data_IF_473862796185
#
_entry.id   IF_473862796185
#
_cell.length_a   1.000
_cell.length_b   1.000
_cell.length_c   1.000
_cell.angle_alpha   90.00
_cell.angle_beta   90.00
_cell.angle_gamma   90.00
#
_symmetry.space_group_name_H-M   'P 1'
#
loop_
_entity.id
_entity.type
_entity.pdbx_description
1 polymer ?
#
# COMPACT_ATOMS: atom_id res chain seq x y z
N UNK A 1 -43.36 15.74 -13.70
CA UNK A 1 -42.43 14.76 -13.11
C UNK A 1 -41.57 14.75 -14.18
N UNK A 2 -40.17 14.71 -14.17
CA UNK A 2 -39.33 14.51 -15.56
C UNK A 2 -37.76 15.83 -15.32
N UNK A 3 -36.81 15.08 -15.38
CA UNK A 3 -35.37 15.86 -15.31
C UNK A 3 -34.51 15.62 -14.19
N UNK A 4 -34.86 14.88 -12.93
CA UNK A 4 -34.35 14.26 -12.25
C UNK A 4 -33.07 13.36 -12.76
N UNK A 5 -33.13 12.80 -13.46
CA UNK A 5 -31.98 11.16 -13.92
C UNK A 5 -30.87 11.74 -14.73
N UNK A 6 -31.97 13.05 -15.65
CA UNK A 6 -30.36 13.88 -16.34
C UNK A 6 -29.04 14.18 -15.93
N UNK A 7 -29.58 14.95 -14.56
CA UNK A 7 -29.03 15.89 -13.50
C UNK A 7 -27.65 14.91 -13.28
N UNK A 8 -28.25 13.89 -12.24
CA UNK A 8 -27.32 13.14 -11.79
C UNK A 8 -26.20 12.30 -12.50
N UNK A 9 -26.38 12.36 -13.67
CA UNK A 9 -25.59 11.87 -14.91
C UNK A 9 -24.53 12.24 -15.42
N UNK A 10 -24.48 14.00 -15.12
CA UNK A 10 -23.78 14.90 -15.49
C UNK A 10 -22.42 15.48 -14.21
N UNK A 11 -23.45 15.50 -13.17
CA UNK A 11 -22.26 15.84 -11.84
C UNK A 11 -21.86 14.17 -11.66
N UNK A 12 -22.00 13.27 -11.65
CA UNK A 12 -21.46 12.22 -11.84
C UNK A 12 -20.21 11.94 -13.02
N UNK A 13 -20.24 12.87 -14.11
CA UNK A 13 -19.29 13.08 -15.18
C UNK A 13 -18.16 13.44 -14.84
N UNK A 14 -18.52 14.49 -14.16
CA UNK A 14 -17.98 16.31 -13.95
C UNK A 14 -16.99 15.43 -13.14
N UNK A 15 -17.21 14.95 -11.59
CA UNK A 15 -16.91 14.20 -10.64
C UNK A 15 -15.34 13.63 -11.28
N UNK A 16 -15.60 12.39 -12.19
CA UNK A 16 -14.69 11.65 -12.42
C UNK A 16 -14.60 12.47 -13.47
N UNK A 17 -14.64 13.45 -14.02
CA UNK A 17 -13.33 14.02 -14.80
C UNK A 17 -12.50 15.02 -14.18
N UNK A 18 -12.95 15.72 -12.94
CA UNK A 18 -12.51 16.24 -12.19
C UNK A 18 -11.27 15.10 -11.60
N UNK A 19 -11.71 13.95 -11.29
CA UNK A 19 -10.91 13.00 -10.55
C UNK A 19 -9.92 12.73 -11.77
N UNK A 20 -10.04 12.43 -12.83
CA UNK A 20 -9.38 12.03 -13.90
C UNK A 20 -7.73 13.38 -14.43
N UNK A 21 -8.17 14.40 -14.11
CA UNK A 21 -7.75 15.55 -14.41
C UNK A 21 -6.62 16.08 -13.55
N UNK A 22 -7.08 15.89 -11.61
CA UNK A 22 -6.69 16.47 -10.84
C UNK A 22 -7.29 17.26 -10.33
N UNK A 23 -8.50 17.99 -10.81
CA UNK A 23 -8.78 19.50 -10.33
C UNK A 23 -9.53 18.99 -9.10
N UNK A 24 -8.71 19.20 -7.85
CA UNK A 24 -8.92 19.38 -6.41
C UNK A 24 -10.02 20.28 -6.49
N UNK A 25 -10.18 21.34 -6.62
CA UNK A 25 -11.05 22.64 -6.16
C UNK A 25 -12.30 22.41 -6.91
N UNK A 26 -12.30 21.78 -8.20
CA UNK A 26 -13.52 21.17 -8.85
C UNK A 26 -14.42 20.46 -8.03
N UNK A 27 -13.68 19.35 -8.03
CA UNK A 27 -13.71 17.70 -7.07
C UNK A 27 -14.43 18.46 -5.75
N UNK A 28 -13.93 19.44 -4.98
CA UNK A 28 -14.35 19.40 -3.99
C UNK A 28 -15.46 20.08 -3.85
N UNK A 29 -16.01 21.47 -4.82
CA UNK A 29 -16.97 22.08 -4.77
C UNK A 29 -18.23 21.00 -5.50
N UNK A 30 -18.05 20.27 -6.36
CA UNK A 30 -18.88 19.32 -6.45
C UNK A 30 -19.16 18.43 -5.35
N UNK A 31 -18.18 17.91 -4.39
CA UNK A 31 -18.72 16.81 -2.63
C UNK A 31 -19.26 17.84 -2.03
N UNK A 32 -19.37 19.27 -1.84
CA UNK A 32 -19.83 20.10 -0.98
C UNK A 32 -21.40 19.75 -1.49
N UNK A 33 -21.66 20.55 -2.87
CA UNK A 33 -23.19 20.60 -3.25
C UNK A 33 -23.64 19.18 -3.18
N UNK A 34 -22.99 18.27 -3.59
CA UNK A 34 -23.77 16.64 -3.47
C UNK A 34 -22.77 15.74 -3.39
N UNK A 35 -22.60 15.22 -1.87
CA UNK A 35 -21.79 14.70 -0.80
C UNK A 35 -22.03 12.87 -1.44
N UNK A 36 -23.07 12.79 -1.70
CA UNK A 36 -23.42 11.41 -2.00
C UNK A 36 -23.41 11.13 -3.58
N UNK A 37 -22.40 11.88 -4.72
CA UNK A 37 -21.76 11.35 -5.66
C UNK A 37 -20.17 10.72 -5.32
N UNK A 38 -19.35 11.19 -4.29
CA UNK A 38 -18.39 9.74 -3.70
C UNK A 38 -18.63 8.50 -3.51
N UNK A 39 -19.85 8.07 -3.44
CA UNK A 39 -20.31 6.41 -3.28
C UNK A 39 -20.19 6.34 -4.83
N UNK A 40 -20.29 6.62 -6.23
CA UNK A 40 -20.53 6.00 -6.92
C UNK A 40 -19.38 4.78 -7.37
N UNK A 41 -19.86 3.76 -7.77
CA UNK A 41 -19.42 2.35 -7.76
C UNK A 41 -19.31 2.27 -9.66
N UNK A 42 -18.31 1.39 -10.18
CA UNK A 42 -18.13 0.86 -11.34
C UNK A 42 -17.45 1.33 -12.34
N UNK A 43 -17.37 1.47 -13.28
CA UNK A 43 -16.72 2.05 -14.56
C UNK A 43 -16.22 3.62 -14.63
N UNK A 44 -17.17 4.09 -14.05
CA UNK A 44 -16.86 5.92 -13.23
C UNK A 44 -16.83 6.31 -12.23
N UNK A 45 -16.24 4.89 -11.72
CA UNK A 45 -16.03 5.28 -9.79
C UNK A 45 -15.04 6.61 -9.96
N UNK A 46 -15.03 7.98 -9.39
CA UNK A 46 -14.31 8.73 -9.24
C UNK A 46 -12.83 8.24 -8.50
N UNK A 47 -13.30 7.33 -7.29
CA UNK A 47 -12.19 6.88 -6.41
C UNK A 47 -10.93 6.12 -7.05
N UNK A 48 -11.38 5.50 -8.17
CA UNK A 48 -10.67 4.24 -8.99
C UNK A 48 -10.14 5.13 -9.90
N UNK A 49 -10.21 6.24 -10.65
CA UNK A 49 -9.99 7.40 -11.48
C UNK A 49 -8.91 8.02 -10.75
N UNK A 50 -8.95 8.54 -9.49
CA UNK A 50 -8.25 9.74 -9.04
C UNK A 50 -6.79 8.57 -8.50
N UNK A 51 -6.80 7.30 -8.15
CA UNK A 51 -6.25 6.38 -7.63
C UNK A 51 -5.38 5.72 -8.16
N UNK A 52 -5.86 6.03 -10.10
CA UNK A 52 -5.35 5.63 -10.75
C UNK A 52 -4.14 6.33 -11.58
N UNK A 53 -4.72 7.67 -11.19
CA UNK A 53 -4.19 9.17 -11.92
C UNK A 53 -3.04 9.56 -10.65
N UNK A 54 -2.95 9.42 -9.82
CA UNK A 54 -2.66 9.65 -8.54
C UNK A 54 -2.22 10.83 -7.86
N UNK A 55 -3.99 11.06 -7.77
CA UNK A 55 -4.72 12.76 -7.64
C UNK A 55 -4.68 12.33 -5.89
N UNK A 56 -4.18 12.06 -4.52
CA UNK A 56 -4.31 11.70 -3.77
C UNK A 56 -4.88 12.59 -2.72
N UNK A 57 -5.02 14.06 -2.99
CA UNK A 57 -5.66 14.81 -2.18
C UNK A 57 -7.49 14.66 -2.90
N UNK A 58 -7.31 14.31 -4.25
CA UNK A 58 -8.78 13.37 -4.46
C UNK A 58 -9.88 12.48 -3.89
N UNK A 59 -8.17 11.46 -3.12
CA UNK A 59 -8.81 10.42 -3.64
C UNK A 59 -9.09 10.33 -1.39
N UNK A 60 -8.52 11.27 -0.90
CA UNK A 60 -8.61 11.98 0.23
C UNK A 60 -9.98 12.26 0.26
N UNK A 61 -10.45 13.38 -0.53
CA UNK A 61 -12.00 13.86 -0.91
C UNK A 61 -12.89 12.65 -0.19
N UNK A 62 -12.51 12.02 -1.74
CA UNK A 62 -13.77 11.24 -1.89
C UNK A 62 -13.89 10.42 -0.76
N UNK A 63 -12.99 9.76 -0.09
CA UNK A 63 -13.43 8.58 1.06
C UNK A 63 -13.76 9.57 1.95
N UNK A 64 -13.53 10.48 2.55
CA UNK A 64 -13.95 11.53 3.67
C UNK A 64 -15.44 11.71 3.22
N UNK A 65 -15.91 11.77 2.02
CA UNK A 65 -17.43 11.76 1.92
C UNK A 65 -17.43 10.14 1.46
N UNK A 66 -17.28 9.41 2.22
CA UNK A 66 -17.65 8.06 2.26
C UNK A 66 -17.86 7.20 1.23
N UNK A 67 -16.68 7.26 -0.12
CA UNK A 67 -16.72 6.47 -0.94
C UNK A 67 -15.87 5.23 -0.29
N UNK A 68 -16.75 4.24 -1.14
CA UNK A 68 -15.79 2.99 -0.53
C UNK A 68 -14.89 2.67 -0.59
N UNK A 69 -13.55 2.56 0.39
CA UNK A 69 -12.11 1.87 -0.06
C UNK A 69 -11.86 0.99 -0.58
N UNK A 70 -13.02 -0.08 -0.36
CA UNK A 70 -12.82 -1.66 -0.94
C UNK A 70 -13.63 -1.75 -2.08
N UNK A 71 -14.30 -0.61 -2.74
CA UNK A 71 -14.81 -1.02 -3.64
C UNK A 71 -14.37 -1.42 -4.76
N UNK A 72 -14.97 -2.24 -5.69
CA UNK A 72 -14.48 -2.78 -6.77
C UNK A 72 -15.13 -1.99 -7.92
N UNK A 73 -14.28 -1.48 -9.03
CA UNK A 73 -14.11 -2.08 -10.32
C UNK A 73 -14.94 -2.44 -11.01
N UNK A 74 -15.26 -2.72 -12.20
CA UNK A 74 -15.89 -3.74 -13.35
C UNK A 74 -14.88 -4.63 -13.49
N UNK A 75 -13.92 -4.31 -13.42
CA UNK A 75 -13.18 -5.53 -13.40
C UNK A 75 -12.63 -6.39 -12.03
N UNK A 76 -13.37 -6.23 -11.10
CA UNK A 76 -13.07 -6.25 -9.53
C UNK A 76 -11.65 -6.20 -9.35
N UNK A 77 -11.23 -5.04 -9.39
CA UNK A 77 -10.10 -4.54 -9.01
C UNK A 77 -10.76 -3.01 -7.48
N UNK A 78 -9.67 -2.99 -6.68
CA UNK A 78 -9.83 -1.97 -5.90
C UNK A 78 -8.98 -0.42 -6.00
N UNK A 79 -9.88 0.42 -5.53
CA UNK A 79 -9.08 1.65 -5.55
C UNK A 79 -7.13 1.28 -5.40
N UNK A 80 -7.01 0.55 -4.44
CA UNK A 80 -5.32 0.12 -4.04
C UNK A 80 -4.90 -0.75 -5.04
N UNK A 81 -5.52 -1.47 -6.10
CA UNK A 81 -5.34 -2.06 -6.85
C UNK A 81 -4.52 -1.17 -7.84
N UNK A 82 -5.27 -0.34 -8.42
CA UNK A 82 -5.54 0.77 -9.52
C UNK A 82 -4.33 2.00 -9.06
N UNK A 83 -4.07 2.34 -7.68
CA UNK A 83 -2.85 3.11 -7.46
C UNK A 83 -1.49 2.19 -7.50
N UNK A 84 -1.53 0.81 -7.60
CA UNK A 84 -0.45 -0.03 -6.92
C UNK A 84 -0.24 -0.27 -8.59
N UNK A 85 -0.81 -0.15 -9.70
CA UNK A 85 -0.84 -0.43 -10.66
C UNK A 85 -0.16 1.01 -11.81
N UNK A 86 -0.48 2.15 -11.11
CA UNK A 86 0.06 3.23 -11.89
C UNK A 86 1.24 3.69 -10.85
N UNK A 87 1.67 3.28 -9.95
CA UNK A 87 2.96 3.56 -8.80
C UNK A 87 2.72 4.83 -7.87
N UNK A 88 1.47 5.33 -8.16
CA UNK A 88 1.00 6.14 -6.70
C UNK A 88 1.02 5.98 -5.69
N UNK A 89 2.37 6.24 -4.57
CA UNK A 89 2.42 5.47 -3.81
C UNK A 89 1.77 6.53 -2.85
N UNK A 90 1.60 7.51 -2.77
CA UNK A 90 0.89 8.57 -2.17
C UNK A 90 -0.83 8.49 -2.33
N UNK A 91 -1.57 7.97 -3.42
CA UNK A 91 -2.64 7.64 -3.88
C UNK A 91 -2.75 6.32 -2.30
N UNK A 92 -2.10 5.08 -2.86
CA UNK A 92 -1.51 4.14 -1.81
C UNK A 92 -1.68 4.54 -0.25
N UNK A 93 -0.66 5.70 0.20
CA UNK A 93 -0.91 5.45 1.49
C UNK A 93 -2.06 6.42 1.91
N UNK A 94 -2.68 7.54 0.62
CA UNK A 94 -3.74 8.08 1.27
C UNK A 94 -4.95 6.53 1.95
N UNK A 95 -5.29 5.75 0.45
CA UNK A 95 -6.08 4.41 0.90
C UNK A 95 -5.80 3.56 2.18
N UNK A 96 -4.43 3.43 2.67
CA UNK A 96 -4.36 2.69 3.62
C UNK A 96 -4.77 3.28 5.41
N UNK A 97 -4.61 4.54 5.01
CA UNK A 97 -5.38 5.49 6.08
C UNK A 97 -6.89 5.03 6.44
N UNK A 98 -7.27 4.64 5.23
CA UNK A 98 -8.75 4.14 5.35
C UNK A 98 -9.14 2.58 5.47
N UNK A 99 -8.24 2.00 6.21
CA UNK A 99 -8.49 0.70 6.86
C UNK A 99 -8.88 -0.03 4.95
N UNK A 100 -8.57 -0.18 3.98
CA UNK A 100 -8.84 -0.78 2.80
C UNK A 100 -8.01 -1.99 2.81
N UNK A 101 -8.48 -2.91 2.41
CA UNK A 101 -7.85 -4.56 2.36
C UNK A 101 -7.14 -4.79 1.40
N UNK A 102 -5.80 -4.72 1.88
CA UNK A 102 -4.69 -5.25 1.25
C UNK A 102 -4.60 -6.51 0.42
N UNK A 103 -5.10 -7.44 0.82
CA UNK A 103 -5.33 -9.04 0.53
C UNK A 103 -6.18 -9.59 -0.26
N UNK A 104 -7.15 -8.52 -0.80
CA UNK A 104 -8.39 -8.65 -2.06
C UNK A 104 -7.40 -9.26 -3.28
N UNK A 105 -8.14 -10.06 -4.02
CA UNK A 105 -7.96 -10.20 -5.08
C UNK A 105 -9.03 -9.82 -6.32
N UNK A 106 -8.38 -9.48 -7.64
CA UNK A 106 -9.51 -8.68 -8.50
C UNK A 106 -10.20 -10.20 -9.07
N UNK A 107 -11.02 -10.10 -9.52
CA UNK A 107 -12.41 -10.87 -9.77
C UNK A 107 -11.41 -11.49 -11.16
N UNK A 108 -10.67 -11.23 -11.68
CA UNK A 108 -10.14 -12.30 -13.21
C UNK A 108 -9.09 -12.95 -12.93
N UNK A 109 -8.47 -12.62 -12.51
CA UNK A 109 -7.04 -13.06 -12.14
C UNK A 109 -6.58 -13.31 -10.66
N UNK A 110 -7.56 -12.99 -9.80
CA UNK A 110 -7.10 -12.84 -8.41
C UNK A 110 -5.60 -12.69 -7.94
N UNK A 111 -5.29 -11.21 -8.90
CA UNK A 111 -4.12 -10.47 -8.20
C UNK A 111 -4.63 -9.82 -7.36
N UNK A 112 -3.76 -9.74 -6.22
CA UNK A 112 -3.80 -8.51 -5.52
C UNK A 112 -3.14 -6.78 -5.18
N UNK A 113 -3.51 -6.40 -4.74
CA UNK A 113 -2.34 -4.70 -4.74
C UNK A 113 -1.19 -4.98 -4.94
N UNK A 114 -0.33 -5.88 -4.38
CA UNK A 114 1.14 -6.39 -4.33
C UNK A 114 1.67 -7.20 -5.74
N UNK A 115 0.40 -7.78 -6.30
CA UNK A 115 0.86 -8.43 -7.54
C UNK A 115 1.04 -7.47 -8.71
N UNK A 116 0.48 -6.36 -8.52
CA UNK A 116 0.34 -5.08 -9.63
C UNK A 116 1.59 -4.20 -9.24
N UNK A 117 1.65 -4.03 -7.70
CA UNK A 117 3.16 -3.51 -7.43
C UNK A 117 4.44 -3.73 -8.21
N UNK A 118 4.63 -5.00 -7.93
CA UNK A 118 5.37 -5.94 -8.50
C UNK A 118 5.53 -6.16 -9.75
N UNK A 119 4.55 -6.28 -10.74
CA UNK A 119 4.76 -6.05 -12.16
C UNK A 119 5.48 -4.62 -12.78
N UNK A 120 4.79 -3.77 -12.30
CA UNK A 120 5.20 -2.28 -12.36
C UNK A 120 6.08 -1.63 -11.93
N UNK A 121 6.85 -2.11 -10.90
CA UNK A 121 8.54 -1.96 -10.33
C UNK A 121 8.20 -0.85 -9.48
N UNK A 122 7.17 -0.81 -8.69
CA UNK A 122 6.62 -0.05 -7.73
C UNK A 122 7.05 -0.27 -6.35
N UNK A 123 8.41 -0.18 -5.91
CA UNK A 123 8.67 -1.02 -4.06
C UNK A 123 8.32 -0.29 -3.40
N UNK A 124 8.16 1.20 -4.12
CA UNK A 124 7.51 2.14 -2.54
C UNK A 124 6.29 1.53 -2.39
N UNK A 125 5.17 1.16 -2.98
CA UNK A 125 4.34 1.14 -2.90
C UNK A 125 3.88 -0.50 -2.38
N UNK A 126 4.89 -1.45 -2.55
CA UNK A 126 5.67 -2.52 -1.77
C UNK A 126 5.09 -2.45 -0.55
N UNK A 127 7.02 -1.79 -0.40
CA UNK A 127 6.70 -1.22 1.11
C UNK A 127 5.35 -0.95 2.32
N UNK A 128 4.69 -0.08 1.45
CA UNK A 128 3.49 0.72 2.18
C UNK A 128 2.64 -0.76 2.42
N UNK A 129 2.40 -1.44 0.94
CA UNK A 129 1.42 -2.74 1.75
C UNK A 129 1.83 -3.31 2.53
N UNK A 130 3.05 -3.68 2.69
CA UNK A 130 3.43 -4.36 4.10
C UNK A 130 2.94 -3.68 5.21
N UNK A 131 3.67 -2.32 5.37
CA UNK A 131 3.39 -1.69 6.78
C UNK A 131 1.70 -1.50 6.72
N UNK A 132 0.73 -1.43 5.44
CA UNK A 132 -0.90 -1.36 5.69
C UNK A 132 -1.27 -2.78 5.99
N UNK A 133 -0.65 -4.04 5.47
CA UNK A 133 -1.07 -5.45 6.12
C UNK A 133 -0.34 -5.39 8.02
N UNK A 134 0.61 -5.29 8.38
CA UNK A 134 1.33 -5.11 9.54
C UNK A 134 0.47 -4.13 10.40
N UNK A 135 -0.07 -2.89 10.38
CA UNK A 135 -0.85 -2.54 10.76
C UNK A 135 -2.51 -2.96 10.91
N UNK A 136 -3.17 -3.45 9.91
CA UNK A 136 -4.58 -3.76 10.08
C UNK A 136 -4.07 -4.98 10.92
N UNK A 137 -3.46 -5.70 12.12
CA UNK A 137 -3.18 -7.10 12.71
C UNK A 137 -2.65 -8.09 11.81
N UNK A 138 -2.03 -8.03 11.08
CA UNK A 138 -1.20 -9.00 10.31
C UNK A 138 -0.11 -9.41 11.25
N UNK A 139 0.77 -10.12 11.51
CA UNK A 139 1.39 -10.43 12.27
C UNK A 139 2.37 -10.58 11.15
N UNK A 140 4.10 -10.75 11.79
CA UNK A 140 5.04 -11.42 10.88
C UNK A 140 4.69 -13.15 10.35
N UNK A 141 4.04 -14.18 11.08
CA UNK A 141 3.89 -15.23 11.06
C UNK A 141 2.71 -14.99 9.17
N UNK A 142 1.96 -14.41 9.58
CA UNK A 142 0.88 -14.35 8.08
C UNK A 142 1.50 -13.52 6.69
N UNK A 143 2.61 -12.85 7.07
CA UNK A 143 3.06 -11.95 6.26
C UNK A 143 3.49 -12.73 5.47
N UNK A 144 4.44 -14.17 5.22
CA UNK A 144 5.10 -14.92 4.35
C UNK A 144 3.51 -15.29 3.46
N UNK A 145 2.41 -15.72 4.28
CA UNK A 145 1.04 -15.70 3.62
C UNK A 145 0.41 -14.70 2.46
N UNK A 146 1.09 -13.81 3.21
CA UNK A 146 0.47 -12.44 2.12
C UNK A 146 1.88 -12.26 1.44
N UNK A 147 2.56 -12.50 1.02
CA UNK A 147 3.51 -11.85 0.15
C UNK A 147 3.35 -13.14 -1.01
N UNK A 148 3.52 -14.13 -0.37
CA UNK A 148 3.32 -15.82 -0.80
C UNK A 148 2.03 -16.03 -1.80
N UNK A 149 1.21 -14.64 -1.48
CA UNK A 149 -0.75 -14.89 -1.74
C UNK A 149 -0.19 -15.39 -3.47
N UNK A 150 -1.04 -16.63 -4.17
CA UNK A 150 -0.68 -16.31 -5.61
C UNK A 150 -2.38 -16.13 -6.13
N UNK A 151 -1.81 -15.46 -7.36
CA UNK A 151 -3.11 -15.01 -8.26
C UNK A 151 -3.49 -16.08 -9.02
N UNK A 152 -4.66 -16.80 -9.44
CA UNK A 152 -4.81 -17.27 -10.18
C UNK A 152 -3.79 -18.11 -11.23
N UNK A 153 -3.84 -18.93 -11.31
CA UNK A 153 -2.78 -20.16 -12.14
C UNK A 153 -1.44 -20.19 -11.32
N UNK A 154 -1.06 -19.95 -9.88
CA UNK A 154 0.02 -19.71 -8.98
C UNK A 154 0.77 -18.90 -9.46
N UNK A 155 0.38 -18.02 -10.17
CA UNK A 155 1.41 -16.74 -9.98
C UNK A 155 1.78 -15.82 -8.65
N UNK A 156 2.84 -15.40 -8.14
CA UNK A 156 3.16 -14.93 -7.09
C UNK A 156 3.40 -13.24 -7.67
N UNK A 157 3.42 -12.47 -6.66
CA UNK A 157 4.24 -11.37 -6.78
C UNK A 157 5.67 -11.16 -7.62
N UNK A 158 6.76 -12.17 -7.34
CA UNK A 158 8.02 -12.65 -7.51
C UNK A 158 7.76 -12.64 -9.03
N UNK A 159 7.38 -13.64 -9.34
CA UNK A 159 7.10 -13.86 -11.23
C UNK A 159 6.70 -13.02 -11.54
N UNK A 160 5.63 -11.70 -10.97
CA UNK A 160 5.84 -10.90 -11.93
C UNK A 160 6.41 -9.77 -11.79
N UNK A 161 7.14 -9.42 -11.16
CA UNK A 161 8.79 -9.00 -10.85
C UNK A 161 9.60 -8.92 -11.63
N UNK A 162 10.06 -10.28 -11.23
CA UNK A 162 10.68 -11.12 -12.22
C UNK A 162 10.79 -11.18 -13.85
N UNK A 163 9.28 -11.05 -14.55
CA UNK A 163 8.49 -10.88 -16.12
C UNK A 163 9.22 -9.34 -16.13
N UNK A 164 8.99 -8.78 -15.89
CA UNK A 164 8.65 -7.22 -15.36
C UNK A 164 10.21 -6.42 -15.61
N UNK A 165 11.20 -7.46 -15.17
CA UNK A 165 12.59 -7.08 -14.80
C UNK A 165 13.08 -6.53 -13.46
N UNK A 166 12.23 -6.00 -13.24
CA UNK A 166 11.86 -5.18 -11.93
C UNK A 166 12.63 -5.29 -10.81
N UNK A 167 14.43 -5.90 -10.56
CA UNK A 167 15.32 -6.25 -9.89
C UNK A 167 14.92 -5.49 -8.66
N UNK A 168 14.97 -4.30 -8.47
CA UNK A 168 14.80 -3.76 -6.88
C UNK A 168 13.37 -4.26 -6.65
N UNK A 169 12.57 -4.66 -7.23
CA UNK A 169 11.24 -5.68 -6.56
C UNK A 169 11.80 -6.94 -6.67
N UNK A 170 11.96 -7.93 -7.04
CA UNK A 170 12.49 -9.21 -6.60
C UNK A 170 13.28 -9.19 -5.75
N UNK A 171 14.67 -8.25 -5.18
CA UNK A 171 15.17 -8.37 -4.14
C UNK A 171 14.45 -7.88 -3.01
N UNK A 172 13.49 -6.67 -3.26
CA UNK A 172 12.74 -6.68 -1.95
C UNK A 172 11.69 -7.67 -1.43
N UNK A 173 11.17 -8.83 -2.71
CA UNK A 173 10.04 -9.36 -2.29
C UNK A 173 10.96 -10.32 -1.57
N UNK A 174 11.86 -10.98 -2.05
CA UNK A 174 12.84 -11.75 -1.52
C UNK A 174 13.51 -11.40 0.11
N UNK A 175 13.65 -10.42 -0.07
CA UNK A 175 13.79 -9.59 1.49
C UNK A 175 13.07 -10.16 2.52
N UNK A 176 11.78 -9.97 2.12
CA UNK A 176 10.02 -10.27 2.74
C UNK A 176 9.52 -11.50 2.19
N UNK A 177 10.54 -12.51 2.64
CA UNK A 177 10.39 -14.16 2.11
C UNK A 177 9.18 -14.14 1.15
N UNK A 178 9.74 -14.06 0.25
CA UNK A 178 9.11 -14.41 -1.31
C UNK A 178 9.55 -15.66 -1.50
N UNK A 179 8.53 -16.78 -2.08
CA UNK A 179 9.20 -18.16 -2.11
C UNK A 179 9.62 -18.54 -3.59
N UNK A 180 11.43 -18.15 -3.37
CA UNK A 180 12.22 -18.22 -4.65
C UNK A 180 12.16 -19.78 -5.28
N UNK A 181 11.44 -20.42 -5.34
CA UNK A 181 11.18 -21.76 -5.94
C UNK A 181 9.64 -21.81 -6.06
N UNK A 182 8.74 -21.00 -6.11
CA UNK A 182 7.39 -21.14 -6.28
C UNK A 182 7.01 -21.12 -7.75
N UNK A 183 5.94 -22.28 -8.25
CA UNK A 183 5.78 -22.67 -9.27
C UNK A 183 4.51 -22.35 -10.01
N UNK A 184 4.99 -21.33 -11.37
CA UNK A 184 3.22 -21.07 -11.95
C UNK A 184 2.51 -21.86 -12.45
N UNK A 185 1.46 -22.11 -12.58
CA UNK A 185 0.60 -23.10 -13.49
C UNK A 185 0.18 -22.50 -14.61
N UNK A 186 0.50 -21.40 -14.79
CA UNK A 186 0.86 -20.88 -15.99
C UNK A 186 -1.15 -20.49 -16.92
N UNK A 187 -1.68 -19.99 -16.69
CA UNK A 187 -2.23 -19.12 -17.54
C UNK A 187 -2.48 -17.79 -17.98
N UNK A 188 -2.41 -17.18 -17.25
CA UNK A 188 -3.14 -16.00 -17.07
C UNK A 188 -2.25 -14.43 -18.26
N UNK A 189 -1.21 -14.98 -19.22
CA UNK A 189 -1.00 -13.61 -20.19
C UNK A 189 -0.23 -14.45 -21.56
N UNK A 190 -0.44 -13.95 -22.66
CA UNK A 190 -0.05 -14.66 -24.00
C UNK A 190 1.62 -14.51 -23.71
N UNK A 191 1.90 -13.88 -23.12
CA UNK A 191 3.70 -13.41 -22.83
C UNK A 191 4.45 -14.62 -22.17
N UNK A 192 3.52 -15.34 -21.02
CA UNK A 192 4.16 -15.86 -20.22
C UNK A 192 3.28 -16.83 -20.20
N UNK A 193 2.59 -17.45 -21.23
CA UNK A 193 1.81 -18.67 -21.94
C UNK A 193 2.97 -19.56 -22.73
N UNK A 194 4.08 -18.92 -23.28
CA UNK A 194 5.01 -19.11 -24.02
C UNK A 194 6.53 -19.82 -23.01
N UNK A 195 6.38 -19.47 -21.28
CA UNK A 195 7.27 -20.00 -20.94
C UNK A 195 6.84 -21.43 -20.13
N UNK A 196 5.89 -21.79 -20.06
CA UNK A 196 5.14 -22.65 -19.53
C UNK A 196 5.15 -23.21 -18.34
N UNK A 197 3.60 -24.02 -18.30
CA UNK A 197 3.33 -24.43 -16.52
C UNK A 197 4.43 -25.28 -15.75
N UNK A 198 4.75 -25.05 -14.23
CA UNK A 198 5.53 -25.57 -13.51
C UNK A 198 7.00 -24.17 -13.52
N UNK A 199 6.04 -23.45 -14.37
CA UNK A 199 7.97 -22.01 -14.63
C UNK A 199 7.71 -21.31 -13.00
N UNK A 200 9.12 -21.42 -12.37
CA UNK A 200 9.62 -20.42 -11.25
C UNK A 200 10.00 -19.08 -11.56
N UNK A 201 10.02 -17.97 -10.58
CA UNK A 201 10.48 -16.90 -10.86
C UNK A 201 11.87 -16.78 -11.88
N UNK A 202 12.65 -17.87 -12.00
CA UNK A 202 13.90 -17.60 -12.52
C UNK A 202 13.64 -18.08 -13.76
N UNK A 203 12.81 -18.70 -14.14
CA UNK A 203 12.42 -18.91 -15.78
C UNK A 203 11.75 -17.94 -16.16
N UNK A 204 10.81 -16.67 -15.18
CA UNK A 204 10.14 -15.69 -16.05
C UNK A 204 11.63 -14.51 -15.93
N UNK A 205 12.21 -14.17 -15.32
CA UNK A 205 13.88 -13.52 -15.58
C UNK A 205 14.47 -13.68 -16.56
N UNK A 206 14.86 -15.36 -16.82
CA UNK A 206 15.07 -15.54 -17.96
C UNK A 206 14.65 -15.29 -19.41
N UNK A 207 13.00 -15.61 -19.29
CA UNK A 207 12.15 -14.86 -20.47
C UNK A 207 12.89 -13.55 -20.95
N UNK A 208 13.01 -12.79 -20.39
CA UNK A 208 12.85 -11.41 -20.24
C UNK A 208 14.64 -10.82 -20.13
N UNK A 209 15.51 -11.54 -19.89
CA UNK A 209 16.76 -10.94 -20.75
C UNK A 209 17.32 -10.59 -19.16
N UNK A 210 16.55 -9.93 -18.35
CA UNK A 210 17.23 -9.10 -16.89
C UNK A 210 17.88 -10.11 -16.37
N UNK A 211 19.54 -9.70 -16.65
CA UNK A 211 20.99 -10.40 -15.74
C UNK A 211 20.50 -9.83 -14.35
N UNK A 212 20.16 -8.66 -14.15
CA UNK A 212 20.07 -8.55 -12.60
C UNK A 212 19.21 -9.40 -11.58
N UNK A 213 18.24 -9.58 -12.24
CA UNK A 213 17.03 -9.99 -11.84
C UNK A 213 17.14 -11.64 -11.91
N UNK A 214 17.95 -12.73 -12.71
CA UNK A 214 18.69 -13.38 -12.23
C UNK A 214 19.65 -13.95 -11.37
N UNK A 215 20.62 -12.46 -11.41
CA UNK A 215 21.90 -12.59 -10.50
C UNK A 215 20.63 -12.70 -8.90
N UNK A 216 20.16 -11.81 -8.61
CA UNK A 216 19.34 -11.20 -7.01
C UNK A 216 18.89 -12.75 -7.13
N UNK A 217 17.83 -13.82 -7.83
CA UNK A 217 17.47 -15.16 -7.30
C UNK A 217 18.03 -15.76 -7.49
N UNK A 218 19.01 -16.14 -7.94
CA UNK A 218 20.55 -17.04 -7.92
C UNK A 218 21.00 -16.76 -6.70
N UNK A 219 21.32 -15.60 -7.03
CA UNK A 219 21.81 -15.19 -5.14
C UNK A 219 20.87 -15.64 -3.89
N UNK A 220 19.94 -15.70 -3.91
CA UNK A 220 18.83 -16.16 -3.02
C UNK A 220 18.38 -17.55 -3.09
N UNK A 221 19.36 -18.60 -3.69
CA UNK A 221 19.12 -19.50 -4.06
C UNK A 221 17.61 -20.26 -4.51
N UNK A 222 17.79 -19.74 -6.16
CA UNK A 222 17.25 -20.44 -7.13
C UNK A 222 17.64 -21.66 -8.08
N UNK A 223 16.49 -22.17 -7.92
CA UNK A 223 17.55 -23.48 -8.53
C UNK A 223 17.50 -23.14 -10.42
N UNK A 224 19.52 -23.63 -10.82
CA UNK A 224 19.38 -23.56 -11.97
C UNK A 224 19.36 -24.59 -12.80
N UNK A 225 18.54 -25.56 -11.95
CA UNK A 225 18.64 -26.85 -12.45
C UNK A 225 16.42 -27.15 -12.34
N UNK A 226 16.21 -25.97 -12.04
CA UNK A 226 14.63 -26.69 -11.79
C UNK A 226 13.83 -26.84 -13.36
N UNK A 227 13.16 -27.71 -13.66
CA UNK A 227 12.46 -27.83 -15.12
C UNK A 227 11.04 -27.81 -15.16
N UNK A 228 10.61 -26.89 -16.08
CA UNK A 228 9.10 -26.71 -15.69
C UNK A 228 8.69 -27.90 -16.22
N UNK A 229 7.05 -27.70 -16.90
CA UNK A 229 6.52 -28.67 -17.61
C UNK A 229 6.51 -29.38 -19.00
N UNK A 230 7.29 -28.28 -19.99
CA UNK A 230 7.82 -28.41 -20.92
C UNK A 230 9.01 -29.33 -20.60
N UNK A 231 9.70 -29.31 -20.15
CA UNK A 231 11.11 -29.93 -19.58
C UNK A 231 12.53 -28.86 -19.66
N UNK A 232 11.83 -27.54 -20.17
CA UNK A 232 12.63 -26.56 -19.90
C UNK A 232 13.42 -26.04 -18.78
N UNK A 233 14.62 -25.88 -18.66
CA UNK A 233 15.60 -25.39 -17.64
C UNK A 233 15.52 -23.44 -17.68
N UNK A 234 15.71 -22.71 -16.71
CA UNK A 234 16.16 -21.26 -16.95
C UNK A 234 16.73 -20.98 -18.36
N UNK A 235 17.95 -21.85 -18.26
CA UNK A 235 18.68 -21.18 -19.00
C UNK A 235 18.54 -21.69 -20.83
N UNK A 236 17.40 -22.65 -21.12
CA UNK A 236 16.72 -23.28 -21.94
C UNK A 236 15.51 -22.18 -22.65
N UNK A 237 14.95 -21.55 -21.31
CA UNK A 237 14.15 -20.40 -21.61
C UNK A 237 14.66 -19.28 -21.79
N UNK A 238 15.85 -19.20 -21.72
CA UNK A 238 16.74 -17.71 -21.47
C UNK A 238 17.00 -17.81 -23.48
N UNK A 239 17.49 -19.14 -23.52
CA UNK A 239 17.95 -19.51 -25.32
C UNK A 239 16.98 -19.27 -26.30
N UNK A 240 15.86 -19.75 -25.49
CA UNK A 240 14.36 -19.79 -26.47
C UNK A 240 13.96 -18.45 -27.30
N UNK A 241 14.18 -17.52 -26.36
CA UNK A 241 13.90 -16.10 -26.08
C UNK A 241 14.87 -14.90 -26.84
N UNK A 242 16.51 -15.45 -26.65
CA UNK A 242 17.01 -14.85 -27.66
C UNK A 242 18.31 -14.67 -26.70
N UNK A 243 18.41 -14.57 -25.53
CA UNK A 243 18.95 -13.95 -24.49
C UNK A 243 20.05 -14.83 -24.04
N UNK A 244 21.29 -14.83 -25.48
CA UNK A 244 22.56 -15.81 -25.27
C UNK A 244 23.06 -15.02 -23.91
N UNK A 245 23.27 -14.04 -24.06
CA UNK A 245 24.67 -13.16 -22.66
C UNK A 245 24.07 -13.90 -21.10
N UNK A 246 22.77 -14.18 -21.25
CA UNK A 246 22.19 -15.23 -20.03
C UNK A 246 22.79 -16.28 -19.29
N UNK A 247 23.30 -17.03 -20.87
CA UNK A 247 23.91 -18.55 -20.82
C UNK A 247 24.48 -18.73 -19.96
N UNK A 248 25.85 -18.33 -19.38
CA UNK A 248 27.64 -17.91 -18.82
C UNK A 248 26.48 -18.16 -17.54
N UNK A 249 25.52 -17.38 -16.87
CA UNK A 249 24.65 -17.12 -15.28
C UNK A 249 24.21 -18.56 -15.19
N UNK A 250 23.00 -18.84 -16.70
CA UNK A 250 22.25 -19.82 -15.89
C UNK A 250 22.90 -21.17 -16.43
N UNK A 251 23.79 -21.68 -16.87
CA UNK A 251 24.09 -22.75 -16.90
C UNK A 251 24.46 -23.62 -15.73
N UNK A 252 23.97 -24.86 -15.55
CA UNK A 252 24.24 -25.50 -14.08
C UNK A 252 25.03 -25.70 -13.26
N UNK A 253 26.49 -25.65 -14.62
CA UNK A 253 27.82 -25.58 -13.77
C UNK A 253 28.19 -24.38 -14.01
N UNK A 254 27.65 -22.94 -14.36
CA UNK A 254 28.45 -21.93 -13.87
C UNK A 254 29.42 -21.62 -12.88
N UNK A 255 30.46 -21.51 -12.85
CA UNK A 255 31.14 -20.95 -11.75
C UNK A 255 31.12 -19.41 -12.13
N UNK A 256 30.27 -18.57 -12.54
CA UNK A 256 30.22 -17.39 -12.27
C UNK A 256 30.12 -16.67 -10.99
N UNK A 257 30.70 -16.24 -10.35
CA UNK A 257 30.38 -15.00 -8.86
C UNK A 257 28.87 -14.11 -9.06
N UNK A 258 27.67 -14.88 -8.16
CA UNK A 258 26.91 -14.00 -8.73
C UNK A 258 27.83 -12.59 -7.31
N UNK A 259 27.13 -11.70 -7.96
CA UNK A 259 27.25 -10.18 -6.78
C UNK A 259 26.23 -10.79 -5.26
N UNK A 260 27.20 -10.14 -3.88
CA UNK A 260 26.20 -10.39 -3.34
C UNK A 260 25.16 -9.21 -3.15
N UNK A 261 23.96 -9.65 -2.58
CA UNK A 261 22.68 -8.39 -2.31
C UNK A 261 22.41 -8.32 -1.01
N UNK A 262 23.30 -7.60 -0.15
CA UNK A 262 22.77 -7.76 1.32
C UNK A 262 21.26 -7.29 1.03
N UNK A 263 20.45 -7.59 2.32
CA UNK A 263 19.10 -7.51 2.74
C UNK A 263 19.35 -5.75 2.35
N UNK A 264 18.07 -5.10 1.75
CA UNK A 264 17.52 -3.99 2.12
C UNK A 264 16.49 -3.97 3.72
N UNK A 265 17.51 -3.61 4.15
CA UNK A 265 16.75 -3.30 5.57
C UNK A 265 15.51 -2.91 5.55
N UNK A 266 14.20 -3.07 5.72
CA UNK A 266 12.55 -2.92 5.26
C UNK A 266 12.60 -2.16 6.45
N UNK A 267 11.93 -0.77 6.12
CA UNK A 267 11.40 0.13 7.67
C UNK A 267 9.98 0.32 7.70
N UNK A 268 9.99 -1.16 7.60
CA UNK A 268 8.24 -1.62 7.50
C UNK A 268 7.40 -1.33 9.34
N UNK A 269 8.52 -1.33 10.37
CA UNK A 269 8.14 -1.17 11.91
C UNK A 269 8.21 0.49 11.71
N UNK A 270 8.66 1.44 11.09
CA UNK A 270 8.35 2.94 11.41
C UNK A 270 7.04 3.25 10.74
N UNK A 271 6.92 2.70 9.37
CA UNK A 271 5.94 3.02 8.29
C UNK A 271 4.53 2.31 9.06
N UNK A 272 4.63 0.99 9.70
CA UNK A 272 4.28 0.51 10.30
C UNK A 272 3.92 1.73 11.52
N UNK A 273 4.12 1.66 12.75
CA UNK A 273 3.72 2.76 13.79
C UNK A 273 2.83 3.94 12.99
N UNK A 274 3.96 5.00 11.71
CA UNK A 274 3.04 5.82 11.62
C UNK A 274 1.78 5.95 10.54
N UNK A 275 1.67 4.63 9.78
CA UNK A 275 0.33 4.03 9.73
C UNK A 275 -0.69 3.90 10.57
N UNK A 276 -0.53 3.30 11.73
CA UNK A 276 -1.31 3.18 12.81
C UNK A 276 -2.01 4.58 13.45
N UNK A 277 -0.61 5.35 13.73
CA UNK A 277 -0.78 6.36 14.42
C UNK A 277 -1.93 7.70 13.55
N UNK A 278 -1.68 7.60 12.20
CA UNK A 278 -2.86 8.02 11.23
C UNK A 278 -3.90 7.52 11.09
N UNK A 279 -3.97 6.50 11.20
CA UNK A 279 -5.68 5.96 11.59
C UNK A 279 -5.99 5.92 13.06
N UNK A 280 -5.58 6.16 13.87
CA UNK A 280 -6.00 6.47 14.94
C UNK A 280 -6.51 8.04 15.32
N UNK A 281 -5.72 9.09 14.69
CA UNK A 281 -5.87 10.09 14.71
C UNK A 281 -6.46 11.26 13.68
N UNK A 282 -6.34 10.14 12.48
CA UNK A 282 -6.92 11.02 11.26
C UNK A 282 -5.22 11.74 10.73
N UNK A 283 -5.48 11.82 9.11
CA UNK A 283 -4.75 12.39 8.79
C UNK A 283 -5.23 14.14 8.57
N UNK A 284 -6.35 14.12 9.07
CA UNK A 284 -6.96 15.45 8.62
C UNK A 284 -7.42 16.31 10.43
N UNK A 285 -6.48 17.29 10.42
CA UNK A 285 -6.85 18.12 10.48
C UNK A 285 -6.28 19.32 9.74
N UNK A 286 -7.49 20.37 8.54
CA UNK A 286 -7.20 21.91 8.55
C UNK A 286 -7.13 22.24 9.75
N UNK A 287 -5.95 21.91 10.78
CA UNK A 287 -5.16 22.89 11.65
C UNK A 287 -4.34 23.71 10.63
N UNK A 288 -5.14 24.85 10.36
CA UNK A 288 -4.14 25.89 9.92
C UNK A 288 -4.05 25.82 11.24
N UNK A 289 -2.50 26.75 11.92
CA UNK A 289 -1.96 26.30 12.69
C UNK A 289 -2.60 27.33 13.60
N UNK A 290 -3.21 27.15 15.07
CA UNK A 290 -4.14 28.23 15.86
C UNK A 290 -2.54 28.87 16.01
N UNK A 291 -3.15 30.45 16.43
CA UNK A 291 -2.08 31.40 16.76
C UNK A 291 -1.05 30.97 17.57
N UNK A 292 -1.27 30.43 18.39
CA UNK A 292 0.19 29.45 19.15
C UNK A 292 0.81 28.07 18.92
N UNK A 293 0.69 27.68 17.50
CA UNK A 293 1.32 26.16 17.52
C UNK A 293 2.22 26.67 16.17
N UNK A 294 3.45 26.21 16.39
CA UNK A 294 4.59 26.52 15.05
C UNK A 294 4.57 25.19 14.00
N UNK A 295 4.10 25.93 12.87
CA UNK A 295 4.23 25.46 11.64
C UNK A 295 4.98 24.17 11.16
N UNK A 296 4.83 22.59 10.76
CA UNK A 296 5.81 21.91 10.42
C UNK A 296 7.12 22.34 9.68
N UNK A 297 8.63 22.40 10.38
CA UNK A 297 9.04 22.75 9.73
C UNK A 297 9.32 21.75 8.29
N UNK A 298 8.89 21.05 7.85
CA UNK A 298 9.16 20.62 6.84
C UNK A 298 8.29 20.70 5.43
N UNK A 299 6.78 21.31 6.08
CA UNK A 299 5.87 21.82 4.68
C UNK A 299 5.18 23.18 5.15
N UNK A 300 5.64 23.85 6.36
CA UNK A 300 5.08 24.98 6.40
C UNK A 300 3.56 24.95 6.79
N UNK A 301 3.36 24.11 6.83
CA UNK A 301 1.60 24.59 6.12
C UNK A 301 0.49 23.97 7.43
N UNK A 302 1.41 22.79 7.89
CA UNK A 302 0.53 21.69 8.95
C UNK A 302 1.12 22.03 10.73
N UNK A 303 0.31 21.74 11.36
CA UNK A 303 0.91 21.96 12.96
C UNK A 303 1.71 20.48 12.94
N UNK A 304 2.17 20.03 13.77
CA UNK A 304 3.17 19.48 14.26
C UNK A 304 2.05 18.47 14.88
N UNK A 305 2.14 17.04 14.73
CA UNK A 305 1.12 16.36 15.42
C UNK A 305 1.68 14.85 16.30
N UNK A 306 3.14 14.80 15.52
CA UNK A 306 4.26 13.56 15.93
C UNK A 306 5.29 14.43 16.21
N UNK A 307 6.08 13.29 17.11
CA UNK A 307 7.63 13.48 17.60
C UNK A 307 8.55 12.42 16.75
N UNK A 308 9.25 12.58 16.27
CA UNK A 308 10.29 11.63 16.24
C UNK A 308 11.15 11.44 17.31
N UNK A 309 10.80 9.73 17.65
CA UNK A 309 11.70 9.32 18.24
C UNK A 309 13.19 9.18 17.93
N UNK A 310 14.31 9.80 19.36
CA UNK A 310 15.87 9.27 19.23
C UNK A 310 15.98 10.85 18.68
N UNK A 311 15.41 11.97 18.33
CA UNK A 311 15.76 13.30 18.14
C UNK A 311 14.77 13.76 18.62
N UNK A 312 13.38 13.99 18.87
CA UNK A 312 12.24 14.48 19.37
C UNK A 312 11.70 15.45 18.74
N UNK A 313 12.13 15.71 17.66
CA UNK A 313 11.88 16.48 16.24
C UNK A 313 10.20 16.74 15.72
N UNK A 314 9.44 17.74 16.10
CA UNK A 314 7.77 17.61 15.48
C UNK A 314 8.41 17.56 14.07
N UNK A 315 7.05 16.82 13.31
CA UNK A 315 6.39 16.65 11.96
C UNK A 315 4.96 16.48 11.64
N UNK A 316 4.18 17.39 11.43
CA UNK A 316 2.93 16.60 10.79
C UNK A 316 3.18 14.78 9.96
N UNK A 317 2.18 14.27 10.17
CA UNK A 317 1.77 13.01 10.13
C UNK A 317 1.86 12.82 8.79
N UNK A 318 1.15 13.70 7.89
CA UNK A 318 1.84 13.75 6.37
C UNK A 318 3.28 13.85 5.69
N UNK A 319 3.90 14.76 6.63
CA UNK A 319 5.76 14.68 6.58
C UNK A 319 5.99 13.54 6.95
N UNK A 320 5.72 12.93 8.21
CA UNK A 320 6.33 11.97 8.47
C UNK A 320 5.96 10.53 7.51
N UNK A 321 5.02 10.50 7.30
CA UNK A 321 4.31 8.97 6.25
C UNK A 321 5.08 9.60 4.79
N UNK A 322 5.43 10.67 4.42
CA UNK A 322 6.12 11.15 3.51
C UNK A 322 7.61 10.37 3.25
N UNK A 323 8.01 10.78 4.32
CA UNK A 323 9.53 10.50 5.13
C UNK A 323 9.65 9.43 4.97
N UNK A 324 9.00 8.12 5.44
CA UNK A 324 8.83 7.03 5.73
C UNK A 324 8.92 5.80 4.25
N UNK A 325 8.01 6.33 3.65
CA UNK A 325 7.09 6.33 2.11
C UNK A 325 9.08 6.13 1.45
N UNK A 326 9.40 7.05 1.55
CA UNK A 326 10.71 7.61 0.35
C UNK A 326 11.79 6.98 0.56
N UNK A 327 12.18 7.16 1.77
CA UNK A 327 13.24 6.79 2.64
C UNK A 327 13.97 5.22 2.22
N UNK A 328 14.24 5.06 0.77
CA UNK A 328 15.22 4.07 0.40
C UNK A 328 16.51 4.45 1.07
N UNK A 329 16.85 3.27 2.44
CA UNK A 329 18.45 3.25 2.90
C UNK A 329 19.71 4.11 2.61
N UNK A 330 19.66 5.30 2.73
CA UNK A 330 20.76 6.14 2.62
C UNK A 330 21.87 5.44 3.39
N UNK A 331 22.85 4.84 2.28
CA UNK A 331 24.14 4.74 2.83
C UNK A 331 24.44 5.85 3.66
N UNK A 332 24.63 5.94 4.89
CA UNK A 332 25.92 6.94 5.59
C UNK A 332 27.34 6.09 5.61
N UNK A 333 27.53 6.92 4.48
CA UNK A 333 29.13 6.64 4.77
C UNK A 333 29.62 8.03 5.14
N UNK A 334 29.35 7.90 7.02
CA UNK A 334 30.45 9.31 7.53
C UNK A 334 30.79 8.10 8.83
N UNK A 335 32.31 8.17 8.53
CA UNK A 335 33.02 7.85 9.93
C UNK A 335 32.14 8.38 11.03
N UNK A 336 31.59 7.70 11.72
CA UNK A 336 30.98 7.73 13.32
C UNK A 336 30.97 6.35 13.75
N UNK A 337 31.72 5.65 14.99
CA UNK A 337 32.05 4.76 15.71
C UNK A 337 30.91 4.18 16.78
N UNK A 338 29.84 3.88 15.79
CA UNK A 338 29.05 2.59 15.94
C UNK A 338 27.73 2.61 14.76
N UNK A 339 27.27 1.22 13.85
CA UNK A 339 26.62 1.31 13.64
C UNK A 339 25.04 1.83 14.05
N UNK A 340 24.36 2.72 12.94
CA UNK A 340 22.94 3.08 13.48
C UNK A 340 21.96 1.96 13.68
N UNK A 341 20.77 1.70 14.86
CA UNK A 341 20.29 0.79 14.73
C UNK A 341 19.87 0.50 13.18
N UNK A 342 19.53 -0.98 13.23
CA UNK A 342 18.74 -1.47 11.65
C UNK A 342 17.65 -1.34 11.55
N UNK A 343 17.10 0.11 11.37
CA UNK A 343 15.68 -0.05 11.04
C UNK A 343 15.13 2.04 10.73
N UNK A 344 16.60 2.45 10.91
CA UNK A 344 16.24 4.10 11.65
C UNK A 344 15.70 4.62 10.06
N UNK A 345 14.82 5.68 9.62
CA UNK A 345 14.49 6.75 9.05
C UNK A 345 15.58 7.94 9.31
N UNK A 346 16.45 8.49 8.81
CA UNK A 346 16.84 9.83 8.84
C UNK A 346 15.77 10.72 8.93
N UNK A 347 16.19 11.51 10.45
CA UNK A 347 15.46 13.40 10.29
C UNK A 347 15.77 13.83 9.65
N UNK A 348 14.71 14.68 8.96
CA UNK A 348 15.45 15.64 7.76
C UNK A 348 16.06 17.19 8.46
N UNK A 349 15.51 17.15 9.96
CA UNK A 349 16.16 18.34 10.70
C UNK A 349 17.78 17.96 11.21
N UNK A 350 17.96 17.02 11.84
CA UNK A 350 19.01 16.19 12.65
C UNK A 350 19.98 15.50 11.84
N UNK A 351 19.66 14.79 10.92
CA UNK A 351 19.86 13.61 10.62
C UNK A 351 20.09 12.40 11.46
N UNK A 352 19.40 11.91 12.83
CA UNK A 352 19.29 11.59 13.55
C UNK A 352 18.20 10.58 13.25
N UNK A 353 18.52 9.27 13.46
CA UNK A 353 17.84 7.99 13.32
C UNK A 353 16.31 7.91 13.63
N UNK A 354 15.31 7.97 13.02
CA UNK A 354 14.18 7.67 13.90
C UNK A 354 13.61 6.04 13.38
N UNK A 355 13.23 5.77 15.07
CA UNK A 355 13.14 4.28 15.19
C UNK A 355 11.34 4.54 15.04
N UNK A 356 10.95 5.44 15.60
CA UNK A 356 9.35 5.26 15.82
C UNK A 356 8.87 6.68 15.63
N UNK A 357 7.66 7.15 15.47
CA UNK A 357 6.87 8.64 15.68
C UNK A 357 6.27 8.23 17.51
N UNK A 358 6.17 8.72 17.97
CA UNK A 358 5.21 9.03 19.33
C UNK A 358 4.20 10.21 18.87
N UNK A 359 2.84 10.31 19.22
CA UNK A 359 1.74 11.39 19.17
C UNK A 359 2.47 12.38 20.21
N UNK A 360 2.51 13.76 19.52
CA UNK A 360 2.09 15.14 20.73
C UNK A 360 1.11 15.08 21.05
N UNK A 361 1.05 15.41 22.58
CA UNK A 361 -0.23 15.81 23.19
C UNK A 361 -0.66 17.50 22.30
N UNK A 362 -1.50 17.47 21.45
CA UNK A 362 -2.32 18.63 21.37
C UNK A 362 -3.23 19.15 22.07
N UNK A 363 -3.54 20.30 22.94
CA UNK A 363 -4.50 20.51 23.89
C UNK A 363 -5.85 20.09 22.70
N UNK A 364 -6.77 19.70 23.47
CA UNK A 364 -8.28 19.26 22.63
C UNK A 364 -8.49 20.19 21.95
N UNK A 365 -9.37 19.67 20.56
CA UNK A 365 -10.17 20.26 19.67
C UNK A 365 -10.89 18.74 19.34
N UNK A 366 -12.35 19.88 20.04
CA UNK A 366 -13.61 19.19 19.65
C UNK A 366 -13.48 18.07 18.69
N UNK A 367 -13.32 16.44 19.06
CA UNK A 367 -14.57 16.07 17.66
C UNK A 367 -15.68 16.33 17.49
N UNK A 368 -15.99 16.05 16.39
CA UNK A 368 -17.05 16.11 15.70
C UNK A 368 -16.98 14.28 15.00
N UNK A 369 -17.37 13.93 16.11
CA UNK A 369 -18.07 12.40 16.45
C UNK A 369 -19.25 12.55 14.65
N UNK A 370 -19.23 11.95 13.89
CA UNK A 370 -20.20 11.92 13.04
C UNK A 370 -20.23 10.21 13.20
N UNK A 371 -21.97 10.02 14.04
CA UNK A 371 -22.36 9.17 14.64
C UNK A 371 -23.00 8.37 12.90
N UNK A 372 -22.42 7.24 12.55
CA UNK A 372 -22.79 6.47 12.05
C UNK A 372 -24.10 5.93 12.11
N UNK A 373 -25.01 6.93 11.52
CA UNK A 373 -26.83 6.27 11.99
C UNK A 373 -26.94 4.80 11.06
N UNK A 374 -27.18 3.95 11.86
CA UNK A 374 -27.47 2.50 12.17
C UNK A 374 -29.50 3.18 11.93
N UNK A 375 -29.86 3.20 10.83
CA UNK A 375 -31.63 3.17 11.11
C UNK A 375 -32.05 2.31 9.59
N UNK A 376 -32.59 1.03 9.99
CA UNK A 376 -33.70 1.01 10.97
C UNK A 376 -34.58 -0.12 10.10
N UNK A 377 -35.89 -0.98 10.34
CA UNK A 377 -36.32 -1.01 11.37
C UNK A 377 -37.32 -2.34 11.09
N UNK A 378 -38.24 -2.66 12.27
CA UNK A 378 -39.43 -3.54 12.20
C UNK A 378 -40.02 -2.81 13.44
N UNK A 379 -41.78 -2.12 13.27
CA UNK A 379 -42.11 -1.83 14.55
C UNK A 379 -43.24 -2.83 14.99
N UNK A 380 -43.22 -2.92 16.40
CA UNK A 380 -44.93 -2.58 17.03
C UNK A 380 -44.88 -2.41 18.36
N UNK A 381 -45.36 -1.22 19.03
CA UNK A 381 -46.22 -1.00 20.22
C UNK A 381 -46.00 -1.29 21.73
N UNK A 382 -46.60 -0.68 23.10
CA UNK A 382 -46.22 -0.78 23.82
C UNK A 382 -47.10 -1.31 25.14
N UNK A 383 -46.42 -1.78 26.04
CA UNK A 383 -47.29 -1.75 27.26
C UNK A 383 -46.38 -1.70 28.18
N UNK A 384 -47.22 -1.36 29.39
CA UNK A 384 -46.69 -0.50 30.77
C UNK A 384 -46.58 -1.95 31.97
N UNK A 385 -45.47 -0.92 33.17
CA UNK A 385 -45.72 -1.05 34.54
C UNK A 385 -44.19 -0.44 35.04
N UNK A 386 -44.09 0.39 35.58
CA UNK A 386 -44.17 0.52 37.14
C UNK A 386 -43.50 -0.19 38.19
N UNK A 387 -43.14 0.62 39.07
CA UNK A 387 -42.64 0.41 40.30
C UNK A 387 -40.70 0.06 39.93
N UNK A 388 -40.25 0.82 41.78
CA UNK A 388 -40.62 1.52 42.54
C UNK A 388 -38.79 2.46 42.87
N UNK A 389 -39.57 3.46 43.56
CA UNK A 389 -38.75 4.15 44.38
C UNK A 389 -38.52 3.63 45.66
N UNK A 390 -37.12 3.79 46.22
CA UNK A 390 -36.28 4.06 47.43
C UNK A 390 -35.15 4.39 47.40
N UNK A 391 -34.07 5.46 47.84
CA UNK A 391 -33.22 5.60 48.28
C UNK A 391 -33.03 5.79 50.00
N UNK A 392 -31.84 5.63 50.72
CA UNK A 392 -31.05 5.42 51.96
C UNK A 392 -29.31 4.96 51.61
N UNK A 393 -28.62 6.05 52.28
CA UNK A 393 -28.70 6.75 53.40
C UNK A 393 -26.96 7.57 53.69
N UNK A 394 -26.72 8.44 53.86
CA UNK A 394 -25.47 8.80 54.47
C UNK A 394 -25.22 8.28 55.47
N UNK A 395 -23.65 7.85 56.11
CA UNK A 395 -23.01 8.15 57.23
C UNK A 395 -22.10 8.77 56.97
N UNK A 396 -21.41 9.97 57.47
CA UNK A 396 -20.13 10.38 58.27
C UNK A 396 -19.58 9.90 59.64
N UNK A 397 -18.81 10.57 59.70
CA UNK A 397 -17.94 10.16 60.90
C UNK A 397 -17.31 8.75 61.79
N UNK A 398 -15.52 8.33 60.91
CA UNK A 398 -14.74 9.00 61.92
C UNK A 398 -13.50 9.16 61.18
#
# INVERSE_FOLDING_TARGET
MGNCLGFFSSSRKQLARAAAEGDTEGAKKLLEMEPGLARSSGFSSPLHIAAAGGHSEIVLLLLEHGAGANSRSFNGRTPLMEACRSGCWEAVQALLVFDCDVSKGSYWNGRTALHYAAEGGHAACIRLLVAGFLSAGGDEAKLDGFVNQAASSGVTALHLAALSGNADCVRLLLDLHAAVSAEALCLSSPAAASIGAGSTPLHYAASTGNLKSCQVLIARGASRSAVNSHGYLPVDVAKSCGWIELVPLLSINSELAVPDFPASLCPSLVLTNIIKLAREHGMFSSTVPSDDSDPCAVCLERACTVAAEGCGHGLCIRCALCLCSTSSSIKCESERSAPPPPAAVPCPLCREGIVAFRRIPSVAVREVRITIGGHGGGALSPLKNQSAVVPIEEAALT
#
